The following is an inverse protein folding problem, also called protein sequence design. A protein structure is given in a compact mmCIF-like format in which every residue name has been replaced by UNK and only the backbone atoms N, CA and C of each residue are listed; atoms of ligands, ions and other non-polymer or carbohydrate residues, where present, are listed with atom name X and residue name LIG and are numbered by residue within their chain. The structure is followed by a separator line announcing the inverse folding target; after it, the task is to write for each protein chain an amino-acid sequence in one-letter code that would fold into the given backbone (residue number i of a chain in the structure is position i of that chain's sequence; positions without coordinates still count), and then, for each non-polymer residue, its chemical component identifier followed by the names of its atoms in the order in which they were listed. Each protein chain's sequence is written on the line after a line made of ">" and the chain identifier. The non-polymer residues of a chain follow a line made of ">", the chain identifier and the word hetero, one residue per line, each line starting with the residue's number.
data_IF_841300042851
#
_entry.id   IF_841300042851
#
_cell.length_a   1.000
_cell.length_b   1.000
_cell.length_c   1.000
_cell.angle_alpha   90.00
_cell.angle_beta   90.00
_cell.angle_gamma   90.00
#
_symmetry.space_group_name_H-M   'P 1'
#
loop_
_entity.id
_entity.type
_entity.pdbx_description
1 polymer ?
#
# COMPACT_ATOMS: atom_id res chain seq x y z
N UNK A 1 -9.51 1.68 -37.97
CA UNK A 1 -10.00 2.69 -37.70
C UNK A 1 -10.84 2.22 -35.63
N UNK A 2 -9.91 2.83 -35.12
CA UNK A 2 -9.84 2.44 -33.39
C UNK A 2 -10.98 3.20 -32.44
N UNK A 3 -11.78 2.74 -32.17
CA UNK A 3 -13.06 3.47 -31.12
C UNK A 3 -12.10 3.53 -30.22
N UNK A 4 -11.75 4.56 -29.70
CA UNK A 4 -11.35 5.01 -28.01
C UNK A 4 -12.18 5.12 -27.44
N UNK A 5 -12.50 3.93 -26.37
CA UNK A 5 -13.62 3.90 -25.27
C UNK A 5 -13.31 5.58 -23.90
N UNK A 6 -14.23 6.16 -23.28
CA UNK A 6 -13.51 6.81 -23.02
C UNK A 6 -13.66 6.42 -21.48
N UNK A 7 -12.51 6.66 -20.72
CA UNK A 7 -11.86 6.53 -19.32
C UNK A 7 -13.14 7.39 -18.29
N UNK A 8 -13.76 5.90 -17.66
CA UNK A 8 -14.98 6.61 -16.53
C UNK A 8 -14.42 7.42 -15.45
N UNK A 9 -14.14 8.94 -15.25
CA UNK A 9 -13.19 9.47 -14.42
C UNK A 9 -14.09 9.53 -12.98
N UNK A 10 -13.79 8.18 -12.02
CA UNK A 10 -14.39 7.84 -10.93
C UNK A 10 -13.55 9.36 -9.73
N UNK A 11 -14.34 10.35 -9.82
CA UNK A 11 -14.14 11.53 -8.90
C UNK A 11 -15.70 11.41 -8.32
N UNK A 12 -15.07 10.88 -6.14
CA UNK A 12 -16.17 11.28 -5.48
C UNK A 12 -16.88 12.59 -5.48
N UNK A 13 -17.85 12.40 -5.62
CA UNK A 13 -18.89 14.14 -5.17
C UNK A 13 -18.56 14.80 -4.03
N UNK A 14 -17.71 15.84 -3.95
CA UNK A 14 -17.03 16.12 -2.58
C UNK A 14 -18.80 16.79 -1.72
N UNK A 15 -18.66 15.70 -0.54
CA UNK A 15 -19.40 15.77 0.22
C UNK A 15 -19.37 17.36 1.58
N UNK A 16 -20.29 18.29 1.36
CA UNK A 16 -20.13 19.61 1.66
C UNK A 16 -19.18 20.20 2.79
N UNK A 17 -18.07 20.59 2.93
CA UNK A 17 -17.80 20.92 3.82
C UNK A 17 -18.16 22.42 4.53
N UNK A 18 -19.45 22.20 5.38
CA UNK A 18 -19.48 23.32 5.90
C UNK A 18 -18.63 24.27 6.28
N UNK A 19 -19.42 25.72 5.88
CA UNK A 19 -18.59 27.13 5.59
C UNK A 19 -18.22 27.19 7.34
N UNK A 20 -17.00 27.18 7.59
CA UNK A 20 -15.79 27.66 8.71
C UNK A 20 -16.60 29.26 8.74
N UNK A 21 -17.23 29.87 9.44
CA UNK A 21 -17.34 31.32 9.38
C UNK A 21 -15.55 32.01 10.10
N UNK A 22 -15.39 33.09 9.70
CA UNK A 22 -13.71 33.58 10.12
C UNK A 22 -14.15 34.22 11.50
N UNK A 23 -12.75 33.61 12.48
CA UNK A 23 -12.69 34.33 13.80
C UNK A 23 -12.66 35.37 14.10
N UNK A 24 -13.63 36.51 14.42
CA UNK A 24 -12.86 38.12 14.61
C UNK A 24 -12.33 38.00 15.89
N UNK A 25 -11.43 38.67 16.23
CA UNK A 25 -10.43 38.82 17.23
C UNK A 25 -10.80 40.22 18.23
N UNK A 26 -11.01 40.13 19.48
CA UNK A 26 -11.04 40.82 20.65
C UNK A 26 -12.05 40.94 21.43
N UNK A 27 -12.46 40.42 22.87
CA UNK A 27 -12.03 41.42 23.59
C UNK A 27 -12.27 40.22 24.89
N UNK A 28 -11.17 40.34 25.99
CA UNK A 28 -10.70 39.89 27.10
C UNK A 28 -11.90 39.82 28.18
N UNK A 29 -12.10 39.05 29.34
CA UNK A 29 -12.71 39.01 30.39
C UNK A 29 -14.23 38.90 30.47
N UNK A 30 -15.05 38.56 31.50
CA UNK A 30 -15.13 38.27 32.85
C UNK A 30 -16.42 37.14 33.28
N UNK A 31 -15.52 36.52 34.49
CA UNK A 31 -16.19 35.51 35.32
C UNK A 31 -17.96 35.65 35.23
N UNK A 32 -18.44 34.60 35.82
CA UNK A 32 -19.02 33.77 36.91
C UNK A 32 -20.59 34.31 36.51
N UNK A 33 -21.54 33.15 36.78
CA UNK A 33 -22.85 32.93 37.83
C UNK A 33 -24.09 32.64 36.48
N UNK A 34 -24.83 31.69 36.59
CA UNK A 34 -26.33 31.81 36.73
C UNK A 34 -26.51 30.66 35.76
N UNK A 35 -27.07 29.36 36.12
CA UNK A 35 -28.27 28.51 35.02
C UNK A 35 -29.16 29.10 35.15
N UNK A 36 -30.45 28.66 34.50
CA UNK A 36 -30.90 27.18 34.24
C UNK A 36 -30.76 26.47 33.33
N UNK A 37 -31.09 25.53 33.08
CA UNK A 37 -32.03 24.58 32.59
C UNK A 37 -32.24 24.38 30.66
N UNK A 38 -31.20 24.10 30.14
CA UNK A 38 -31.32 23.62 28.49
C UNK A 38 -30.90 22.45 28.26
N UNK A 39 -31.64 21.67 28.01
CA UNK A 39 -31.39 19.97 27.65
C UNK A 39 -30.96 19.68 27.00
N UNK A 40 -29.51 20.00 26.97
CA UNK A 40 -28.42 19.82 25.74
C UNK A 40 -29.04 18.47 24.67
N UNK A 41 -29.51 17.99 23.89
CA UNK A 41 -29.54 16.43 23.53
C UNK A 41 -27.87 16.51 22.93
N UNK A 42 -27.19 15.53 24.06
CA UNK A 42 -25.85 15.09 23.68
C UNK A 42 -26.31 14.19 22.26
N UNK A 43 -25.16 14.53 21.56
CA UNK A 43 -25.43 13.39 19.89
C UNK A 43 -24.24 12.34 20.73
N UNK A 44 -24.82 11.35 19.98
CA UNK A 44 -24.28 10.28 20.63
C UNK A 44 -22.74 9.77 20.17
N UNK A 45 -22.18 9.98 21.25
CA UNK A 45 -20.40 9.69 20.68
C UNK A 45 -20.65 8.27 19.74
N UNK A 46 -20.16 7.89 18.95
CA UNK A 46 -19.85 6.96 17.83
C UNK A 46 -19.61 5.90 18.63
N UNK A 47 -20.11 4.85 18.53
CA UNK A 47 -19.22 3.52 19.33
C UNK A 47 -18.29 3.32 18.59
N UNK A 48 -17.27 3.07 19.29
CA UNK A 48 -15.75 2.63 19.04
C UNK A 48 -15.71 1.45 18.22
N UNK A 49 -15.78 1.01 16.89
CA UNK A 49 -16.04 -0.57 16.23
C UNK A 49 -14.70 -0.52 16.68
N UNK A 50 -14.83 -1.89 16.91
CA UNK A 50 -12.91 -2.33 17.46
C UNK A 50 -12.50 -2.76 16.26
N UNK A 51 -11.25 -2.08 16.32
CA UNK A 51 -10.59 -2.57 15.08
C UNK A 51 -9.89 -3.95 14.63
N UNK A 52 -10.60 -4.23 14.03
CA UNK A 52 -10.46 -5.87 13.46
C UNK A 52 -9.34 -6.37 12.95
N UNK A 53 -8.81 -7.03 14.16
CA UNK A 53 -7.25 -7.25 14.51
C UNK A 53 -7.05 -8.51 13.20
N UNK A 54 -5.99 -8.01 12.45
CA UNK A 54 -5.71 -8.18 11.41
C UNK A 54 -4.35 -9.22 11.69
N UNK A 55 -4.52 -10.45 11.44
CA UNK A 55 -2.82 -11.24 11.70
C UNK A 55 -2.24 -10.93 11.17
N UNK A 56 -0.78 -10.55 12.74
CA UNK A 56 0.44 -10.35 12.67
C UNK A 56 1.32 -11.25 11.52
N UNK A 57 2.06 -10.31 10.62
CA UNK A 57 2.59 -10.80 9.36
C UNK A 57 3.80 -12.39 10.48
N UNK A 58 3.87 -13.44 9.68
CA UNK A 58 4.71 -14.36 9.58
C UNK A 58 5.82 -14.15 9.59
N UNK A 59 7.25 -14.42 10.60
CA UNK A 59 8.56 -13.96 10.53
C UNK A 59 8.90 -14.15 9.05
N UNK A 60 9.04 -15.71 8.57
CA UNK A 60 9.19 -16.50 7.34
C UNK A 60 8.93 -15.48 6.14
N UNK A 61 7.30 -14.91 6.05
CA UNK A 61 6.88 -13.70 4.64
C UNK A 61 7.80 -12.31 4.74
N UNK A 62 7.54 -12.33 6.05
CA UNK A 62 8.76 -10.94 6.16
C UNK A 62 9.76 -11.00 5.49
N UNK A 63 10.63 -11.83 5.61
CA UNK A 63 11.66 -12.38 5.31
C UNK A 63 11.92 -12.54 3.61
N UNK A 64 11.03 -13.64 3.56
CA UNK A 64 10.95 -14.09 2.02
C UNK A 64 10.92 -12.82 1.25
N UNK A 65 9.86 -11.54 1.54
CA UNK A 65 9.47 -10.63 0.66
C UNK A 65 9.95 -9.81 0.39
N UNK A 66 11.09 -9.23 1.52
CA UNK A 66 12.11 -8.41 1.58
C UNK A 66 13.40 -9.36 0.25
N UNK A 67 13.65 -10.17 1.00
CA UNK A 67 14.65 -10.88 0.03
C UNK A 67 14.22 -10.75 -1.66
N UNK A 68 13.03 -11.64 -1.79
CA UNK A 68 12.43 -11.87 -3.11
C UNK A 68 12.69 -10.29 -4.03
N UNK A 69 11.81 -9.23 -2.82
CA UNK A 69 11.58 -7.98 -4.19
C UNK A 69 13.03 -7.45 -4.57
N UNK A 70 14.31 -7.52 -3.43
CA UNK A 70 15.51 -7.11 -3.45
C UNK A 70 15.94 -7.61 -4.72
N UNK A 71 15.98 -9.06 -4.81
CA UNK A 71 16.26 -9.84 -6.17
C UNK A 71 15.14 -9.72 -7.41
N UNK A 72 14.15 -9.64 -7.54
CA UNK A 72 13.31 -8.93 -8.66
C UNK A 72 13.96 -7.88 -9.18
N UNK A 73 14.02 -6.88 -7.94
CA UNK A 73 14.79 -5.44 -8.21
C UNK A 73 16.52 -5.88 -9.49
N UNK A 74 17.35 -6.99 -8.11
CA UNK A 74 18.10 -6.48 -8.60
C UNK A 74 18.61 -7.04 -10.36
N UNK A 75 17.35 -8.31 -10.49
CA UNK A 75 17.29 -8.94 -12.14
C UNK A 75 17.09 -7.62 -12.80
N UNK A 76 15.91 -6.97 -13.14
CA UNK A 76 15.39 -5.81 -13.54
C UNK A 76 16.32 -4.93 -14.17
N UNK A 77 17.60 -4.79 -12.65
CA UNK A 77 18.73 -3.92 -13.24
C UNK A 77 19.97 -5.14 -13.78
N UNK A 78 19.62 -6.26 -14.19
CA UNK A 78 20.36 -6.75 -14.85
C UNK A 78 21.88 -7.24 -14.14
N UNK A 79 21.96 -7.06 -12.63
CA UNK A 79 22.72 -7.11 -10.96
C UNK A 79 23.03 -8.75 -11.07
N UNK A 80 22.08 -9.58 -11.51
CA UNK A 80 21.82 -11.41 -11.08
C UNK A 80 21.11 -11.42 -12.20
N UNK A 81 21.57 -13.02 -12.52
CA UNK A 81 21.01 -14.03 -13.90
C UNK A 81 19.60 -13.98 -13.19
N UNK A 82 18.18 -14.58 -14.33
CA UNK A 82 17.26 -14.55 -14.23
C UNK A 82 16.77 -16.07 -13.55
N UNK A 83 17.93 -17.04 -13.73
CA UNK A 83 17.80 -18.22 -12.63
C UNK A 83 17.10 -18.38 -11.83
N UNK A 84 18.28 -17.36 -10.99
CA UNK A 84 17.93 -16.89 -9.35
C UNK A 84 16.21 -16.28 -9.00
N UNK A 85 15.14 -16.34 -9.87
CA UNK A 85 13.91 -16.11 -10.02
C UNK A 85 13.00 -16.92 -9.57
N UNK A 86 13.65 -17.82 -10.23
CA UNK A 86 12.73 -19.29 -10.63
C UNK A 86 12.29 -20.10 -9.17
N UNK A 87 12.77 -19.82 -8.11
CA UNK A 87 12.11 -20.91 -6.82
C UNK A 87 11.84 -19.17 -6.16
N UNK A 88 11.16 -18.28 -6.56
CA UNK A 88 10.84 -17.00 -5.85
C UNK A 88 9.19 -16.58 -6.35
N UNK A 89 9.23 -16.53 -7.75
CA UNK A 89 8.04 -16.13 -8.34
C UNK A 89 7.29 -17.85 -8.59
N UNK A 90 5.96 -17.51 -8.86
CA UNK A 90 5.17 -18.32 -9.60
C UNK A 90 5.54 -18.51 -11.31
N UNK A 91 5.49 -19.39 -11.63
CA UNK A 91 5.56 -19.70 -12.90
C UNK A 91 5.33 -18.56 -14.02
N UNK A 92 3.83 -17.87 -13.97
CA UNK A 92 3.56 -17.28 -14.88
C UNK A 92 4.39 -15.23 -14.84
N UNK A 93 4.80 -15.77 -13.95
CA UNK A 93 5.04 -14.18 -13.59
C UNK A 93 6.88 -14.22 -13.88
N UNK A 94 7.48 -15.05 -14.40
CA UNK A 94 8.60 -14.93 -14.95
C UNK A 94 8.72 -13.66 -16.22
N UNK A 95 8.08 -14.23 -17.19
CA UNK A 95 7.83 -13.61 -18.43
C UNK A 95 7.69 -12.00 -18.61
N UNK A 96 6.74 -12.00 -17.64
CA UNK A 96 6.38 -10.36 -16.91
C UNK A 96 7.77 -9.52 -16.37
N UNK A 97 8.22 -10.40 -15.44
CA UNK A 97 9.70 -9.77 -15.09
C UNK A 97 10.82 -9.92 -16.08
N UNK A 98 10.84 -10.78 -16.61
CA UNK A 98 11.83 -10.94 -17.90
C UNK A 98 11.80 -9.68 -19.29
N UNK A 99 10.20 -9.43 -19.43
CA UNK A 99 10.13 -8.02 -20.31
C UNK A 99 10.45 -6.86 -19.61
N UNK A 100 10.49 -6.82 -18.28
CA UNK A 100 10.72 -5.82 -17.11
C UNK A 100 12.49 -5.52 -17.73
N UNK A 101 13.09 -6.33 -17.78
CA UNK A 101 14.75 -6.61 -18.18
C UNK A 101 15.04 -5.63 -19.84
N UNK A 102 14.29 -5.50 -20.49
CA UNK A 102 14.55 -5.12 -21.81
C UNK A 102 14.81 -3.80 -21.89
N UNK A 103 13.81 -2.86 -20.62
CA UNK A 103 14.34 -1.27 -20.84
C UNK A 103 15.13 -0.94 -19.43
N UNK A 104 16.23 -0.33 -20.08
CA UNK A 104 17.44 -0.45 -19.39
C UNK A 104 17.01 0.78 -18.90
N UNK A 105 17.62 0.75 -17.17
CA UNK A 105 17.79 1.94 -16.47
C UNK A 105 19.42 2.37 -16.11
N UNK A 106 18.99 3.89 -15.66
CA UNK A 106 20.00 4.80 -15.85
C UNK A 106 20.57 4.71 -14.57
N UNK A 107 20.12 4.33 -13.14
CA UNK A 107 20.33 3.48 -11.44
C UNK A 107 19.75 2.71 -11.17
N UNK A 108 20.73 2.02 -10.28
CA UNK A 108 19.85 1.18 -9.66
C UNK A 108 18.95 1.37 -8.90
N UNK A 109 18.35 -0.10 -8.70
CA UNK A 109 16.48 0.10 -7.77
C UNK A 109 17.31 -0.06 -6.37
N UNK A 110 17.10 0.32 -4.97
CA UNK A 110 17.09 -0.25 -3.81
C UNK A 110 16.07 0.04 -3.40
N UNK A 111 15.42 -1.22 -2.70
CA UNK A 111 14.26 -1.78 -1.70
C UNK A 111 14.20 -0.87 -0.44
N UNK A 112 13.17 0.10 -0.17
CA UNK A 112 12.99 1.01 0.87
C UNK A 112 12.48 0.11 1.86
N UNK A 113 11.04 0.95 2.52
CA UNK A 113 10.50 -0.08 3.29
C UNK A 113 9.08 -0.57 2.71
N UNK A 114 9.42 -1.97 3.10
CA UNK A 114 8.08 -2.89 2.58
C UNK A 114 7.11 -2.81 4.22
N UNK A 115 5.55 -3.21 3.32
CA UNK A 115 4.14 -3.68 4.82
C UNK A 115 4.01 -4.93 4.39
N UNK A 116 3.67 -5.55 5.00
CA UNK A 116 2.71 -7.13 5.09
C UNK A 116 1.36 -6.59 5.60
N UNK A 117 0.37 -7.19 4.42
CA UNK A 117 -0.69 -7.64 4.98
C UNK A 117 -0.72 -9.12 5.01
N UNK A 118 -1.34 -10.03 6.03
CA UNK A 118 -1.74 -11.03 6.06
C UNK A 118 -2.88 -11.65 5.00
N UNK A 119 -3.50 -12.00 4.17
CA UNK A 119 -5.07 -12.12 3.81
C UNK A 119 -5.35 -14.13 3.75
N UNK A 120 -6.45 -14.19 4.07
CA UNK A 120 -6.98 -15.47 4.74
C UNK A 120 -7.93 -16.05 2.81
N UNK A 121 -7.26 -16.73 2.09
CA UNK A 121 -7.78 -16.67 0.87
C UNK A 121 -7.43 -18.33 0.50
N UNK A 122 -8.09 -18.94 1.51
CA UNK A 122 -7.66 -20.43 1.55
C UNK A 122 -6.52 -21.04 1.53
N UNK A 123 -5.69 -20.22 2.04
CA UNK A 123 -4.10 -20.64 2.62
C UNK A 123 -3.36 -19.75 3.03
N UNK A 124 -1.91 -19.63 4.02
CA UNK A 124 -1.25 -18.35 4.24
C UNK A 124 -0.71 -17.66 2.80
N UNK A 125 -1.65 -16.44 2.93
CA UNK A 125 -1.10 -15.17 1.68
C UNK A 125 -0.44 -14.47 2.32
N UNK A 126 -0.04 -13.35 1.57
CA UNK A 126 0.02 -11.73 1.86
C UNK A 126 0.11 -11.27 1.24
N UNK A 127 -0.10 -9.36 1.03
CA UNK A 127 -0.20 -8.51 0.14
C UNK A 127 1.22 -7.51 0.67
N UNK A 128 2.09 -7.33 -0.10
CA UNK A 128 2.87 -6.66 0.40
C UNK A 128 3.24 -5.14 -0.37
N UNK A 129 3.21 -4.25 0.30
CA UNK A 129 3.46 -2.87 0.03
C UNK A 129 4.64 -2.38 -0.05
N UNK A 130 5.49 -1.25 -0.90
CA UNK A 130 6.80 -0.93 -0.61
C UNK A 130 6.95 -0.04 -1.90
N UNK A 131 8.17 0.84 -1.10
CA UNK A 131 9.13 1.80 -2.13
C UNK A 131 10.54 1.55 -2.31
N UNK A 132 10.74 1.44 -3.41
CA UNK A 132 12.17 1.52 -4.01
C UNK A 132 12.57 3.17 -4.14
N UNK A 133 14.22 3.47 -4.35
CA UNK A 133 14.25 4.28 -4.67
C UNK A 133 15.29 3.88 -6.61
N UNK A 134 15.15 4.96 -6.84
CA UNK A 134 16.13 4.76 -8.54
C UNK A 134 16.52 5.89 -9.03
N UNK A 135 17.63 6.03 -8.55
CA UNK A 135 18.38 7.74 -8.70
C UNK A 135 17.74 8.30 -7.27
N UNK A 136 17.58 9.92 -7.93
CA UNK A 136 16.46 10.66 -7.43
C UNK A 136 15.04 10.44 -7.34
N UNK A 137 14.65 9.51 -7.73
CA UNK A 137 12.90 9.20 -7.64
C UNK A 137 12.54 8.23 -6.80
N UNK A 138 11.74 8.34 -5.57
CA UNK A 138 11.08 7.19 -5.00
C UNK A 138 9.87 6.70 -6.06
N UNK A 139 9.71 5.35 -5.96
CA UNK A 139 8.79 4.10 -6.79
C UNK A 139 8.28 3.74 -5.69
N UNK A 140 6.86 3.13 -6.56
CA UNK A 140 6.15 1.91 -5.39
C UNK A 140 6.29 0.51 -6.01
N UNK A 141 6.34 -0.42 -5.24
CA UNK A 141 6.24 -1.36 -6.01
C UNK A 141 5.05 -2.35 -4.51
N UNK A 142 4.66 -3.15 -5.61
CA UNK A 142 3.46 -3.97 -4.92
C UNK A 142 3.13 -5.68 -5.23
N UNK A 143 3.47 -6.24 -4.41
CA UNK A 143 3.12 -7.99 -4.91
C UNK A 143 2.46 -8.46 -3.75
N UNK A 144 1.83 -9.78 -4.06
CA UNK A 144 1.30 -10.66 -3.34
C UNK A 144 1.88 -11.90 -3.34
N UNK A 145 2.00 -12.58 -1.96
CA UNK A 145 3.09 -13.35 -1.93
C UNK A 145 1.78 -14.71 -1.18
N UNK A 146 2.02 -15.95 -1.54
CA UNK A 146 1.44 -17.07 -1.30
C UNK A 146 2.21 -18.23 -1.19
N UNK A 147 2.14 -18.81 -0.37
CA UNK A 147 2.54 -20.57 0.51
C UNK A 147 2.13 -21.17 -0.65
N UNK A 148 3.09 -22.00 -1.36
CA UNK A 148 2.83 -22.95 -2.62
C UNK A 148 3.32 -24.27 -1.89
N UNK A 149 2.65 -25.03 -1.74
CA UNK A 149 3.09 -26.13 -0.73
C UNK A 149 4.12 -25.73 0.52
N UNK A 150 5.40 -25.98 0.63
CA UNK A 150 5.87 -25.67 1.82
C UNK A 150 7.12 -24.29 1.49
N UNK A 151 6.60 -23.68 0.25
CA UNK A 151 7.83 -22.44 -0.03
C UNK A 151 6.89 -21.25 -0.36
N UNK A 152 6.81 -20.08 0.11
CA UNK A 152 6.57 -18.71 -0.27
C UNK A 152 7.25 -18.55 -1.82
N UNK A 153 6.05 -17.65 -2.67
CA UNK A 153 5.94 -17.83 -3.96
C UNK A 153 5.63 -16.02 -4.13
N UNK A 154 6.13 -14.83 -4.92
CA UNK A 154 5.55 -13.96 -5.43
C UNK A 154 4.46 -14.55 -5.91
N UNK A 155 3.40 -14.28 -6.21
CA UNK A 155 2.20 -14.79 -7.04
C UNK A 155 1.55 -13.04 -7.79
N UNK A 156 1.89 -12.16 -7.68
CA UNK A 156 1.52 -10.92 -7.76
C UNK A 156 2.47 -9.93 -7.61
N UNK A 157 2.62 -9.29 -9.13
CA UNK A 157 3.89 -7.91 -8.85
C UNK A 157 3.53 -6.71 -9.65
N UNK A 158 3.34 -5.83 -8.87
CA UNK A 158 3.23 -4.70 -9.86
C UNK A 158 4.61 -3.37 -9.43
N UNK A 159 5.30 -2.89 -10.13
CA UNK A 159 6.08 -2.06 -9.93
C UNK A 159 5.74 -0.79 -10.72
N UNK A 160 6.42 0.85 -10.02
CA UNK A 160 6.00 1.57 -10.60
C UNK A 160 6.72 2.55 -11.66
#
# INVERSE_FOLDING_TARGET
>A
MGVIEPVVDCEPAPVGIGACPPPMPKALRRRQSGGPGGRAVHPQRPVPIAPVREPAPSRAAVAFADAALRRVLEVIDRRRPVAQLRPLLAPALIETVLAMTRCPHSAAATLRRIRLRMVDDGGPAAEVFGTYSRGQRIRAIAARIALEGDRWRIVALQIG
#
